data_IF_456080251943
#
_entry.id   IF_456080251943
#
_cell.length_a   1.000
_cell.length_b   1.000
_cell.length_c   1.000
_cell.angle_alpha   90.00
_cell.angle_beta   90.00
_cell.angle_gamma   90.00
#
_symmetry.space_group_name_H-M   'P 1'
#
loop_
_entity.id
_entity.type
_entity.pdbx_description
1 polymer ?
#
# COMPACT_ATOMS: atom_id res chain seq x y z
N UNK A 1 -21.24 -5.02 -8.38
CA UNK A 1 -21.10 -4.03 -7.20
C UNK A 1 -20.02 -4.77 -5.48
N UNK A 2 -20.49 -5.25 -5.34
CA UNK A 2 -19.59 -6.52 -4.03
C UNK A 2 -17.96 -6.58 -4.48
N UNK A 3 -17.54 -6.59 -5.15
CA UNK A 3 -16.07 -6.65 -5.66
C UNK A 3 -15.19 -5.09 -5.52
N UNK A 4 -15.91 -4.30 -6.10
CA UNK A 4 -15.44 -2.84 -5.78
C UNK A 4 -14.99 -2.60 -4.24
N UNK A 5 -15.55 -2.38 -3.18
CA UNK A 5 -15.65 -2.08 -1.90
C UNK A 5 -15.31 -2.69 -1.30
N UNK A 6 -15.13 -4.50 -1.27
CA UNK A 6 -13.95 -4.93 -0.99
C UNK A 6 -12.39 -4.83 -1.06
N UNK A 7 -12.14 -4.62 -2.76
CA UNK A 7 -10.50 -4.22 -3.16
C UNK A 7 -10.43 -2.74 -2.61
N UNK A 8 -11.31 -1.69 -2.63
CA UNK A 8 -11.28 -0.54 -1.97
C UNK A 8 -10.78 -0.94 -0.84
N UNK A 9 -11.42 -1.48 0.40
CA UNK A 9 -11.44 -2.14 1.60
C UNK A 9 -9.40 -2.61 1.53
N UNK A 10 -9.61 -3.29 0.87
CA UNK A 10 -8.19 -4.37 1.10
C UNK A 10 -6.90 -3.06 0.36
N UNK A 11 -7.18 -1.94 -0.56
CA UNK A 11 -5.94 -1.24 -0.33
C UNK A 11 -5.98 -0.24 0.52
N UNK A 12 -7.16 0.39 1.31
CA UNK A 12 -6.89 0.57 2.23
C UNK A 12 -6.16 0.55 3.63
N UNK A 13 -6.32 -0.84 3.12
CA UNK A 13 -5.17 -1.63 4.48
C UNK A 13 -4.13 -1.88 4.01
N UNK A 14 -3.76 -1.94 3.20
CA UNK A 14 -2.22 -1.77 2.41
C UNK A 14 -1.68 -0.30 2.56
N UNK A 15 -1.99 0.73 2.40
CA UNK A 15 -1.84 2.06 2.99
C UNK A 15 -1.75 1.84 4.09
N UNK A 16 -2.64 1.25 5.10
CA UNK A 16 -2.08 1.56 6.43
C UNK A 16 -1.19 0.83 6.55
N UNK A 17 -0.93 -0.70 6.49
CA UNK A 17 0.15 -1.36 6.57
C UNK A 17 1.26 -0.18 6.98
N UNK A 18 1.94 0.06 5.40
CA UNK A 18 2.77 0.52 5.02
C UNK A 18 3.24 2.05 5.97
N UNK A 19 1.89 3.03 6.75
CA UNK A 19 2.35 4.06 7.21
C UNK A 19 2.69 3.48 8.45
N UNK A 20 1.88 2.15 9.08
CA UNK A 20 2.74 1.46 10.28
C UNK A 20 4.11 1.05 10.35
N UNK A 21 4.52 0.28 9.10
CA UNK A 21 5.78 -0.26 8.90
C UNK A 21 6.71 1.47 9.23
N UNK A 22 6.07 2.84 8.35
CA UNK A 22 7.52 3.96 8.66
C UNK A 22 7.25 4.43 10.23
N UNK A 23 6.09 4.35 10.80
CA UNK A 23 6.08 4.47 12.17
C UNK A 23 6.71 3.81 12.81
N UNK A 24 6.67 2.44 12.48
CA UNK A 24 7.04 1.57 13.44
C UNK A 24 9.12 1.72 13.48
N UNK A 25 9.55 1.86 12.20
CA UNK A 25 11.29 1.95 11.80
C UNK A 25 11.20 3.68 11.91
N UNK A 26 10.15 5.00 12.64
CA UNK A 26 11.01 6.32 12.68
C UNK A 26 11.30 6.88 11.33
N UNK A 27 10.25 6.20 10.52
CA UNK A 27 10.61 7.32 8.98
C UNK A 27 9.99 8.23 8.98
N UNK A 28 10.35 9.05 7.39
CA UNK A 28 9.43 10.33 7.22
C UNK A 28 8.24 9.48 6.93
N UNK A 29 7.06 9.94 6.75
CA UNK A 29 5.84 9.66 6.86
C UNK A 29 5.22 11.03 5.92
N UNK A 30 5.79 10.72 4.15
CA UNK A 30 5.62 11.46 3.28
C UNK A 30 5.27 10.81 1.81
N UNK A 31 4.26 11.31 0.86
CA UNK A 31 4.03 10.11 -0.46
C UNK A 31 5.16 9.75 -0.94
N UNK A 32 6.59 9.91 -0.99
CA UNK A 32 7.53 8.84 -1.35
C UNK A 32 7.91 7.80 -0.84
N UNK A 33 8.15 8.05 0.31
CA UNK A 33 8.46 7.23 1.49
C UNK A 33 6.83 6.17 1.43
N UNK A 34 5.87 6.28 1.58
CA UNK A 34 4.69 5.75 1.48
C UNK A 34 4.69 4.76 0.14
N UNK A 35 4.68 5.08 -1.08
CA UNK A 35 5.33 4.20 -1.78
C UNK A 35 6.38 3.46 -1.96
N UNK A 36 7.74 3.83 -1.26
CA UNK A 36 8.54 3.33 -1.45
C UNK A 36 8.48 1.63 -0.27
N UNK A 37 7.65 1.68 0.66
CA UNK A 37 7.41 1.25 1.67
C UNK A 37 5.95 0.14 1.25
N UNK A 38 4.94 0.96 0.18
CA UNK A 38 4.01 -0.05 -0.43
C UNK A 38 4.93 -1.49 -1.24
N UNK A 39 5.58 -0.37 -2.28
CA UNK A 39 6.43 -1.41 -3.04
C UNK A 39 7.35 -2.70 -2.18
N UNK A 40 8.04 -1.95 -1.10
CA UNK A 40 8.72 -3.23 -0.36
C UNK A 40 7.86 -4.26 0.09
N UNK A 41 6.76 -3.85 0.64
CA UNK A 41 5.72 -4.74 0.75
C UNK A 41 4.91 -5.96 -0.11
N UNK A 42 4.60 -5.08 -0.93
CA UNK A 42 3.91 -6.13 -2.38
C UNK A 42 5.32 -7.22 -2.82
N UNK A 43 6.67 -6.87 -2.89
CA UNK A 43 7.54 -7.90 -2.88
C UNK A 43 8.25 -8.75 -2.22
N UNK A 44 8.03 -8.39 -0.85
CA UNK A 44 8.10 -9.16 0.29
C UNK A 44 6.96 -10.31 0.56
N UNK A 45 6.10 -10.08 -0.25
CA UNK A 45 4.78 -11.37 0.16
C UNK A 45 4.57 -12.06 -0.90
N UNK A 46 4.57 -11.61 -2.12
CA UNK A 46 5.10 -12.52 -3.38
C UNK A 46 4.19 -13.35 -4.05
N UNK A 47 3.34 -13.24 -3.49
CA UNK A 47 2.08 -14.29 -4.10
C UNK A 47 1.07 -14.31 -5.00
N UNK A 48 1.91 -13.10 -6.07
CA UNK A 48 0.97 -12.51 -6.93
C UNK A 48 -0.36 -11.53 -6.60
N UNK A 49 -1.62 -11.88 -6.02
CA UNK A 49 -2.42 -11.66 -5.56
C UNK A 49 -2.54 -9.72 -5.15
N UNK A 50 -1.82 -9.96 -4.27
CA UNK A 50 -1.50 -9.83 -2.35
C UNK A 50 -1.04 -8.07 -3.48
N UNK A 51 0.58 -8.75 -4.29
CA UNK A 51 1.40 -7.65 -5.18
C UNK A 51 0.44 -7.14 -5.67
N UNK A 52 -0.57 -7.22 -6.27
CA UNK A 52 -1.71 -6.37 -7.16
C UNK A 52 -2.29 -4.95 -6.59
N UNK A 53 -2.58 -5.41 -4.86
CA UNK A 53 -3.26 -4.47 -4.34
C UNK A 53 -1.97 -3.98 -3.70
N UNK A 54 -1.11 -3.69 -3.54
CA UNK A 54 0.12 -3.19 -3.08
C UNK A 54 0.68 -2.12 -4.21
N UNK A 55 0.99 -3.02 -5.39
CA UNK A 55 0.88 -2.09 -6.48
C UNK A 55 -0.80 -1.03 -6.94
N UNK A 56 -1.31 -1.36 -6.83
CA UNK A 56 -2.70 -0.38 -6.99
C UNK A 56 -2.84 0.96 -6.27
N UNK A 57 -2.55 0.69 -4.57
CA UNK A 57 -2.19 1.58 -3.47
C UNK A 57 -1.00 2.47 -3.68
N UNK A 58 0.28 2.25 -4.56
CA UNK A 58 1.26 2.53 -4.92
C UNK A 58 0.63 3.84 -5.72
N UNK A 59 0.20 3.18 -6.53
CA UNK A 59 0.08 3.80 -7.59
C UNK A 59 -0.99 4.81 -6.91
N UNK A 60 -2.67 4.62 -6.82
CA UNK A 60 -2.86 5.78 -6.12
C UNK A 60 -2.37 6.79 -5.15
N UNK A 61 -1.61 6.57 -4.31
CA UNK A 61 -0.70 7.80 -3.37
C UNK A 61 0.20 8.42 -4.51
N UNK A 62 1.25 7.79 -4.95
CA UNK A 62 1.49 8.65 -6.45
C UNK A 62 0.58 9.71 -7.07
N UNK A 63 -0.41 9.36 -7.09
CA UNK A 63 -1.51 10.01 -8.14
C UNK A 63 -2.04 11.20 -6.99
N UNK A 64 -1.83 11.32 -5.66
CA UNK A 64 -2.45 11.66 -4.74
C UNK A 64 -4.30 11.46 -4.69
N UNK A 65 -4.64 10.60 -4.73
CA UNK A 65 -5.74 10.30 -4.92
C UNK A 65 -6.33 9.41 -3.84
#
# INVERSE_FOLDING_TARGET
MKNKEEQTGLIGLAIGAAVIGLVSGQRPINRESIVEELVRLGRQKGDGVEDEIFMQAATLVRKGI
#
